data_IF_270398629144
#
_entry.id   IF_270398629144
#
_cell.length_a   1.000
_cell.length_b   1.000
_cell.length_c   1.000
_cell.angle_alpha   90.00
_cell.angle_beta   90.00
_cell.angle_gamma   90.00
#
_symmetry.space_group_name_H-M   'P 1'
#
loop_
_entity.id
_entity.type
_entity.pdbx_description
1 polymer ?
#
# COMPACT_ATOMS: atom_id res chain seq x y z
N UNK A 1 -11.87 26.80 2.43
CA UNK A 1 -11.23 25.40 3.30
C UNK A 1 -12.05 24.81 4.12
N UNK A 2 -12.82 23.43 3.83
CA UNK A 2 -13.66 22.72 4.79
C UNK A 2 -12.23 22.39 5.72
N UNK A 3 -12.80 22.54 6.66
CA UNK A 3 -12.13 21.54 8.17
C UNK A 3 -12.33 20.22 8.03
N UNK A 4 -10.94 19.25 7.26
CA UNK A 4 -10.88 17.65 6.70
C UNK A 4 -11.13 17.34 8.51
N UNK A 5 -12.31 16.52 8.45
CA UNK A 5 -12.52 15.74 10.03
C UNK A 5 -11.45 14.84 9.75
N UNK A 6 -10.57 14.51 10.88
CA UNK A 6 -10.08 13.34 11.13
C UNK A 6 -10.41 11.99 11.32
N UNK A 7 -10.19 10.95 10.88
CA UNK A 7 -10.57 9.95 10.90
C UNK A 7 -9.57 9.09 10.58
N UNK A 8 -9.37 8.27 12.18
CA UNK A 8 -8.71 7.48 12.63
C UNK A 8 -8.88 6.21 11.42
N UNK A 9 -7.67 5.83 11.36
CA UNK A 9 -7.64 4.05 10.58
C UNK A 9 -6.80 2.95 10.84
N UNK A 10 -7.78 1.81 11.03
CA UNK A 10 -7.03 0.67 11.44
C UNK A 10 -6.46 0.02 9.65
N UNK A 11 -5.19 0.25 10.27
CA UNK A 11 -4.46 -0.04 8.96
C UNK A 11 -3.09 -1.42 8.95
N UNK A 12 -3.01 -2.15 8.34
CA UNK A 12 -2.02 -3.52 7.89
C UNK A 12 -1.03 -3.15 7.43
N UNK A 13 0.42 -3.91 7.57
CA UNK A 13 1.46 -3.86 6.46
C UNK A 13 1.73 -4.94 6.32
N UNK A 14 1.78 -5.19 4.86
CA UNK A 14 2.28 -6.58 4.13
C UNK A 14 3.27 -5.90 3.49
N UNK A 15 4.42 -6.24 3.67
CA UNK A 15 5.64 -6.33 2.97
C UNK A 15 6.00 -7.56 2.65
N UNK A 16 6.74 -7.69 0.75
CA UNK A 16 6.49 -9.04 0.04
C UNK A 16 8.23 -8.73 -0.19
N UNK A 17 9.01 -10.35 0.13
CA UNK A 17 10.69 -10.23 -0.20
C UNK A 17 11.01 -11.43 0.21
N UNK A 18 11.60 -12.22 -0.72
CA UNK A 18 12.34 -13.72 -0.51
C UNK A 18 13.53 -13.28 0.55
N UNK A 19 13.78 -11.90 0.58
CA UNK A 19 15.02 -11.42 1.20
C UNK A 19 14.88 -11.30 2.89
N UNK A 20 13.88 -10.01 2.75
CA UNK A 20 13.81 -9.37 4.40
C UNK A 20 12.67 -10.59 5.33
N UNK A 21 12.64 -10.11 6.51
CA UNK A 21 12.01 -10.62 7.71
C UNK A 21 11.80 -8.73 8.28
N UNK A 22 11.29 -9.46 9.83
CA UNK A 22 10.58 -7.79 10.32
C UNK A 22 11.74 -6.52 10.95
N UNK A 23 12.59 -7.47 11.08
CA UNK A 23 14.02 -6.65 11.61
C UNK A 23 14.72 -6.39 10.46
N UNK A 24 15.09 -6.69 8.82
CA UNK A 24 15.32 -5.85 7.66
C UNK A 24 14.19 -5.37 7.27
N UNK A 25 13.59 -5.07 6.99
CA UNK A 25 11.96 -4.41 6.83
C UNK A 25 11.87 -3.49 7.42
N UNK A 26 12.97 -2.89 6.58
CA UNK A 26 13.17 -1.05 6.29
C UNK A 26 11.87 -0.47 6.03
N UNK A 27 10.73 -0.63 4.42
CA UNK A 27 9.74 -0.40 4.15
C UNK A 27 8.76 -0.19 4.87
N UNK A 28 8.41 -1.27 5.69
CA UNK A 28 6.93 -1.20 5.99
C UNK A 28 7.31 -0.99 7.39
N UNK A 29 8.73 -0.66 8.05
CA UNK A 29 9.06 0.07 9.51
C UNK A 29 8.83 1.06 9.22
N UNK A 30 9.27 2.45 7.82
CA UNK A 30 8.85 3.37 7.56
C UNK A 30 7.34 3.90 7.23
N UNK A 31 7.16 3.04 6.76
CA UNK A 31 5.36 2.78 6.71
C UNK A 31 4.55 2.85 7.30
N UNK A 32 4.77 2.09 8.56
CA UNK A 32 4.37 2.07 10.47
C UNK A 32 4.50 3.46 11.08
N UNK A 33 6.27 3.70 11.40
CA UNK A 33 6.20 4.78 11.52
C UNK A 33 5.09 6.37 11.40
N UNK A 34 5.68 6.22 10.04
CA UNK A 34 4.61 7.51 9.18
C UNK A 34 3.03 7.21 9.20
N UNK A 35 2.37 6.01 9.64
CA UNK A 35 1.01 6.37 9.84
C UNK A 35 0.63 6.51 11.46
N UNK A 36 1.53 5.80 12.26
CA UNK A 36 1.09 6.25 13.92
C UNK A 36 1.45 7.53 14.00
N UNK A 37 2.67 7.96 13.21
CA UNK A 37 2.69 9.61 13.37
C UNK A 37 1.73 10.63 12.92
N UNK A 38 0.71 9.96 11.92
CA UNK A 38 -0.06 10.61 11.18
C UNK A 38 -1.58 10.48 12.50
N UNK A 39 -1.43 9.67 13.28
CA UNK A 39 -2.61 9.24 14.51
C UNK A 39 -3.38 7.99 13.64
N UNK A 40 -2.75 6.98 12.62
CA UNK A 40 -3.84 5.97 12.37
C UNK A 40 -3.27 4.68 13.35
N UNK A 41 -3.52 3.90 13.07
CA UNK A 41 -3.52 2.66 14.18
C UNK A 41 -2.95 1.62 13.05
N UNK A 42 -1.96 0.91 13.82
CA UNK A 42 -1.20 -0.46 12.42
C UNK A 42 -1.54 -1.43 13.40
N UNK A 43 -2.55 -2.13 13.14
CA UNK A 43 -2.65 -3.18 13.88
C UNK A 43 -2.14 -4.37 13.31
N UNK A 44 -1.10 -4.64 12.39
CA UNK A 44 -0.31 -5.80 11.71
C UNK A 44 0.67 -5.57 10.99
N UNK A 45 1.99 -5.85 11.42
CA UNK A 45 2.43 -5.59 10.06
C UNK A 45 3.45 -6.90 9.67
N UNK A 46 3.81 -7.70 8.83
CA UNK A 46 4.00 -9.14 8.46
C UNK A 46 4.83 -8.64 7.12
N UNK A 47 5.93 -9.90 6.91
CA UNK A 47 6.76 -10.12 5.69
C UNK A 47 6.18 -11.83 5.20
N UNK A 48 5.80 -11.83 4.09
CA UNK A 48 6.40 -12.99 3.06
C UNK A 48 6.53 -13.24 1.56
N UNK A 49 6.76 -14.69 1.55
CA UNK A 49 7.98 -14.22 0.23
C UNK A 49 7.09 -14.11 -0.52
N UNK A 50 7.46 -13.52 -2.11
CA UNK A 50 6.56 -13.55 -3.36
C UNK A 50 6.00 -14.83 -4.16
N UNK A 51 5.12 -15.24 -3.15
CA UNK A 51 4.10 -16.33 -3.81
C UNK A 51 2.81 -15.85 -3.34
N UNK A 52 2.03 -16.00 -4.75
CA UNK A 52 0.32 -15.61 -5.13
C UNK A 52 -0.38 -16.06 -4.12
N UNK A 53 -0.31 -17.30 -3.78
CA UNK A 53 -0.92 -17.98 -2.73
C UNK A 53 -0.87 -17.23 -1.07
N UNK A 54 0.33 -17.34 -0.65
CA UNK A 54 0.71 -16.94 0.66
C UNK A 54 0.10 -15.26 0.63
N UNK A 55 0.82 -14.86 -0.27
CA UNK A 55 -0.16 -13.21 -0.41
C UNK A 55 -1.04 -13.63 0.30
N UNK A 56 -2.09 -14.08 -0.99
CA UNK A 56 -4.06 -13.78 -1.12
C UNK A 56 -4.33 -14.40 0.26
N UNK A 57 -3.38 -15.08 0.97
CA UNK A 57 -3.95 -15.92 2.64
C UNK A 57 -3.88 -14.52 3.42
N UNK A 58 -2.69 -13.84 2.85
CA UNK A 58 -2.57 -13.16 4.46
C UNK A 58 -3.34 -12.06 4.43
N UNK A 59 -3.21 -11.40 3.08
CA UNK A 59 -4.66 -10.05 2.35
C UNK A 59 -5.94 -10.80 3.48
N UNK A 60 -6.35 -12.17 3.04
CA UNK A 60 -7.61 -12.12 3.77
C UNK A 60 -7.75 -12.64 5.15
N UNK A 61 -6.73 -12.75 5.97
CA UNK A 61 -6.47 -12.96 7.15
C UNK A 61 -6.89 -11.58 7.99
N UNK A 62 -5.59 -10.70 7.22
CA UNK A 62 -5.61 -9.27 7.45
C UNK A 62 -6.75 -8.20 7.57
N UNK A 63 -7.67 -8.76 6.34
CA UNK A 63 -9.10 -8.36 6.44
C UNK A 63 -10.21 -8.58 7.09
N UNK A 64 -9.96 -10.06 7.44
CA UNK A 64 -10.52 -10.89 8.61
C UNK A 64 -10.56 -9.84 9.84
N UNK A 65 -8.87 -9.69 10.44
CA UNK A 65 -8.53 -9.25 12.03
C UNK A 65 -8.92 -7.72 11.54
N UNK A 66 -9.91 -6.97 10.92
CA UNK A 66 -10.13 -5.77 11.28
C UNK A 66 -9.58 -4.48 10.79
N UNK A 67 -8.55 -5.05 9.69
CA UNK A 67 -8.08 -4.32 8.80
C UNK A 67 -8.86 -3.53 7.94
N UNK A 68 -8.81 -2.05 7.81
CA UNK A 68 -9.82 -1.24 7.04
C UNK A 68 -9.07 -0.98 5.72
N UNK A 69 -6.87 -0.57 6.03
CA UNK A 69 -6.61 -0.40 5.29
C UNK A 69 -5.30 -1.77 5.36
N UNK A 70 -4.74 -1.52 3.51
CA UNK A 70 -3.73 -2.32 4.05
C UNK A 70 -1.98 -2.03 2.75
N UNK A 71 -1.62 -1.37 3.30
CA UNK A 71 -0.59 -1.47 2.47
C UNK A 71 0.52 -2.17 2.44
N UNK A 72 0.78 -2.82 1.35
CA UNK A 72 1.56 -3.65 0.35
C UNK A 72 3.11 -2.91 -0.18
N UNK A 73 4.61 -3.71 -0.07
CA UNK A 73 5.22 -3.11 -0.23
C UNK A 73 6.12 -4.57 -0.86
N UNK A 74 6.45 -3.80 -2.25
CA UNK A 74 7.66 -5.49 -2.81
C UNK A 74 7.24 -6.03 -3.89
N UNK A 75 7.52 -7.00 -4.61
CA UNK A 75 7.38 -7.86 -5.61
C UNK A 75 6.78 -7.46 -6.96
N UNK A 76 6.60 -5.60 -7.22
CA UNK A 76 5.44 -5.02 -8.20
C UNK A 76 6.54 -4.70 -9.09
N UNK A 77 7.91 -5.08 -9.33
CA UNK A 77 9.00 -5.11 -10.54
C UNK A 77 8.12 -5.78 -11.67
N UNK A 78 9.41 -5.72 -12.93
CA UNK A 78 9.12 -6.75 -13.86
C UNK A 78 9.25 -7.54 -14.84
N UNK A 79 10.06 -8.27 -13.59
CA UNK A 79 10.76 -9.55 -13.95
C UNK A 79 10.12 -10.09 -14.06
N UNK A 80 10.42 -11.18 -14.57
CA UNK A 80 9.66 -12.73 -14.72
C UNK A 80 9.20 -13.41 -13.64
N UNK A 81 9.41 -13.81 -12.59
CA UNK A 81 8.85 -13.73 -11.34
C UNK A 81 8.32 -13.33 -10.84
N UNK A 82 8.42 -11.46 -10.61
CA UNK A 82 6.90 -10.75 -10.19
C UNK A 82 5.86 -10.73 -10.68
N UNK A 83 4.78 -11.51 -9.43
CA UNK A 83 3.60 -11.89 -9.85
C UNK A 83 2.76 -10.88 -9.01
N UNK A 84 3.67 -10.38 -7.80
CA UNK A 84 2.72 -9.80 -6.76
C UNK A 84 1.70 -8.60 -7.32
N UNK A 85 2.11 -7.93 -8.63
CA UNK A 85 1.19 -6.96 -9.26
C UNK A 85 -0.04 -7.05 -9.29
N UNK A 86 0.12 -8.65 -10.01
CA UNK A 86 -1.20 -9.23 -11.11
C UNK A 86 -2.06 -10.13 -9.91
N UNK A 87 -1.44 -10.94 -8.83
CA UNK A 87 -2.28 -10.68 -7.59
C UNK A 87 -2.94 -9.96 -6.48
N UNK A 88 -1.96 -9.19 -6.65
CA UNK A 88 -2.99 -8.14 -5.90
C UNK A 88 -3.96 -7.47 -6.10
N UNK A 89 -3.53 -7.09 -8.04
CA UNK A 89 -4.64 -6.48 -8.47
C UNK A 89 -5.68 -7.02 -8.92
N UNK A 90 -5.83 -8.39 -8.87
CA UNK A 90 -7.03 -9.24 -8.81
C UNK A 90 -7.91 -9.40 -7.58
N UNK A 91 -7.47 -8.76 -6.74
CA UNK A 91 -8.16 -8.44 -4.98
C UNK A 91 -9.11 -7.42 -5.03
N UNK A 92 -8.89 -6.20 -5.83
CA UNK A 92 -9.77 -5.00 -5.86
C UNK A 92 -10.75 -5.33 -6.92
N UNK A 93 -11.79 -4.54 -6.70
CA UNK A 93 -12.91 -4.55 -7.49
C UNK A 93 -13.29 -2.74 -7.96
N UNK A 94 -12.97 -1.99 -7.20
CA UNK A 94 -12.53 -0.69 -8.11
C UNK A 94 -11.38 0.11 -7.64
N UNK A 95 -10.74 0.49 -9.13
CA UNK A 95 -9.71 0.86 -8.65
C UNK A 95 -9.75 1.92 -8.97
N UNK A 96 -8.70 2.95 -7.77
CA UNK A 96 -8.14 4.26 -7.29
C UNK A 96 -7.28 4.64 -8.63
N UNK A 97 -7.62 5.15 -10.00
CA UNK A 97 -6.01 5.02 -10.85
C UNK A 97 -5.31 6.33 -10.70
N UNK A 98 -5.76 7.24 -10.18
CA UNK A 98 -5.19 8.65 -9.74
C UNK A 98 -3.88 8.29 -9.14
N UNK A 99 -4.12 7.28 -8.26
CA UNK A 99 -2.76 6.63 -6.96
C UNK A 99 -1.86 6.32 -8.30
N UNK A 100 -1.86 5.55 -8.70
CA UNK A 100 -0.69 4.90 -9.67
C UNK A 100 -0.60 6.26 -10.52
N UNK A 101 -1.19 6.88 -11.08
CA UNK A 101 -0.97 7.89 -12.21
C UNK A 101 -0.16 8.86 -11.73
N UNK A 102 -0.48 9.54 -10.41
CA UNK A 102 0.25 10.31 -9.61
C UNK A 102 1.46 10.26 -9.17
N UNK A 103 1.24 8.93 -8.67
CA UNK A 103 2.76 8.23 -7.82
C UNK A 103 3.44 8.01 -9.02
N UNK A 104 3.68 8.00 -10.37
CA UNK A 104 4.60 8.02 -11.61
C UNK A 104 4.70 9.30 -11.84
N UNK A 105 3.84 10.37 -11.87
CA UNK A 105 4.28 11.35 -12.22
C UNK A 105 5.31 11.91 -11.11
N UNK A 106 5.08 12.01 -10.07
CA UNK A 106 6.24 12.22 -8.76
C UNK A 106 6.88 11.43 -8.49
N UNK A 107 7.16 10.19 -8.72
CA UNK A 107 8.74 9.39 -9.04
C UNK A 107 9.55 9.83 -10.38
N UNK A 108 8.49 10.07 -10.92
CA UNK A 108 9.41 10.65 -12.54
C UNK A 108 10.42 12.14 -12.03
N UNK A 109 9.78 12.65 -10.81
CA UNK A 109 10.75 14.07 -10.88
C UNK A 109 11.53 13.64 -9.73
N UNK A 110 11.93 12.69 -9.21
CA UNK A 110 12.74 11.71 -8.42
C UNK A 110 13.81 10.84 -9.17
N UNK A 111 13.40 9.99 -9.62
CA UNK A 111 13.97 9.30 -10.54
C UNK A 111 14.14 8.76 -12.06
N UNK A 112 13.65 9.82 -12.62
CA UNK A 112 13.20 10.21 -14.50
C UNK A 112 12.03 9.02 -14.83
N UNK A 113 13.37 8.77 -16.35
CA UNK A 113 12.58 7.58 -16.68
C UNK A 113 12.09 6.19 -16.33
N UNK A 114 13.07 5.74 -15.03
CA UNK A 114 12.67 4.92 -14.11
C UNK A 114 11.37 4.70 -13.31
N UNK A 115 10.49 5.37 -13.71
CA UNK A 115 9.40 5.62 -13.06
C UNK A 115 8.52 4.70 -14.03
N UNK A 116 8.69 4.85 -15.18
CA UNK A 116 8.08 4.28 -16.11
C UNK A 116 7.79 2.94 -15.97
N UNK A 117 8.53 2.02 -15.20
CA UNK A 117 8.53 0.48 -15.23
C UNK A 117 7.81 0.45 -13.43
N UNK A 118 7.69 1.43 -12.96
CA UNK A 118 6.92 1.55 -11.22
C UNK A 118 5.50 1.18 -11.34
N UNK A 119 5.40 -0.32 -10.89
CA UNK A 119 3.89 -0.78 -10.83
C UNK A 119 2.88 -0.36 -9.49
N UNK A 120 2.25 0.74 -9.19
CA UNK A 120 1.80 1.25 -7.91
C UNK A 120 0.24 1.39 -8.02
N UNK A 121 -0.62 0.98 -7.61
CA UNK A 121 -2.29 0.93 -7.87
C UNK A 121 -2.44 0.93 -6.47
N UNK A 122 -3.90 1.76 -6.49
CA UNK A 122 -4.50 1.80 -5.32
C UNK A 122 -6.35 1.10 -5.73
N UNK A 123 -6.96 0.55 -4.63
CA UNK A 123 -8.45 0.25 -4.89
C UNK A 123 -8.95 -0.12 -3.73
N UNK A 124 -10.18 -0.53 -3.72
CA UNK A 124 -11.67 -1.16 -2.89
C UNK A 124 -11.71 -2.65 -3.32
N UNK A 125 -11.19 -3.27 -2.80
CA UNK A 125 -12.14 -4.76 -2.71
C UNK A 125 -13.45 -4.63 -2.23
N UNK A 126 -14.04 -6.10 -2.48
CA UNK A 126 -15.37 -6.10 -2.29
C UNK A 126 -16.11 -5.92 -0.93
N UNK A 127 -14.98 -6.43 -0.17
CA UNK A 127 -15.10 -6.27 1.23
C UNK A 127 -15.04 -4.93 1.94
N UNK A 128 -14.70 -3.88 1.16
CA UNK A 128 -14.13 -2.67 1.45
C UNK A 128 -13.11 -2.22 1.96
N UNK A 129 -12.43 -3.28 2.12
CA UNK A 129 -10.77 -3.24 1.83
C UNK A 129 -10.26 -2.31 1.11
N UNK A 130 -9.66 -1.08 1.73
CA UNK A 130 -8.80 -0.32 0.81
C UNK A 130 -7.42 -0.87 0.59
N UNK A 131 -7.01 -0.97 -0.77
CA UNK A 131 -5.31 -1.47 -0.98
C UNK A 131 -4.62 -0.50 -1.75
N UNK A 132 -3.10 -0.57 -0.61
CA UNK A 132 -2.36 0.37 -1.54
C UNK A 132 -0.92 -0.70 -1.91
N UNK A 133 -0.92 -0.44 -3.13
CA UNK A 133 0.56 -1.74 -3.66
C UNK A 133 1.47 -0.77 -4.17
N UNK A 134 2.50 -0.58 -3.14
CA UNK A 134 3.78 0.56 -3.37
C UNK A 134 5.09 -0.90 -3.97
N UNK A 135 5.84 -0.19 -4.96
CA UNK A 135 7.33 -0.70 -4.71
C UNK A 135 8.12 -0.89 -3.42
N UNK A 136 8.96 -2.31 -3.68
CA UNK A 136 9.36 -2.23 -2.06
C UNK A 136 10.86 -1.51 -2.29
N UNK A 137 10.70 -0.24 -2.42
CA UNK A 137 11.76 0.77 -2.31
C UNK A 137 11.28 1.81 -1.26
N UNK A 138 12.29 1.81 -0.29
CA UNK A 138 12.31 2.93 1.09
C UNK A 138 11.51 4.12 0.42
N UNK A 139 12.27 4.98 -0.63
CA UNK A 139 12.15 5.69 -1.19
C UNK A 139 10.88 5.98 -2.06
N UNK A 140 10.47 4.75 -2.33
CA UNK A 140 8.99 4.88 -3.53
C UNK A 140 7.69 5.03 -2.14
N UNK A 141 8.21 4.12 -0.90
CA UNK A 141 7.16 4.11 0.40
C UNK A 141 7.26 5.18 0.96
N UNK A 142 8.26 5.99 1.00
CA UNK A 142 8.11 7.38 1.55
C UNK A 142 7.54 8.64 0.82
N UNK A 143 7.43 8.43 -0.75
CA UNK A 143 7.03 9.26 -1.64
C UNK A 143 5.81 9.13 -1.71
N UNK A 144 5.05 7.59 -1.78
CA UNK A 144 3.57 7.36 -1.72
C UNK A 144 2.94 7.54 -0.40
N UNK A 145 3.19 6.98 0.68
CA UNK A 145 3.04 7.49 2.01
C UNK A 145 2.57 8.87 2.85
N UNK A 146 3.83 9.70 2.25
CA UNK A 146 4.19 11.29 2.85
C UNK A 146 2.75 12.23 1.77
N UNK A 147 3.19 11.70 0.23
CA UNK A 147 2.29 12.25 -0.17
C UNK A 147 1.43 12.55 -1.11
N UNK A 148 0.80 11.15 -0.74
CA UNK A 148 -0.24 10.58 -1.35
C UNK A 148 -1.27 10.14 -0.04
N UNK A 149 -0.98 9.35 0.38
CA UNK A 149 -1.62 8.30 1.58
C UNK A 149 -2.23 9.09 2.50
N UNK A 150 -1.42 9.31 3.28
CA UNK A 150 -1.68 10.45 4.29
C UNK A 150 -2.10 11.60 4.51
N UNK A 151 -1.86 12.04 3.12
CA UNK A 151 -3.56 13.15 2.77
C UNK A 151 -4.75 13.13 2.37
N UNK A 152 -4.68 12.04 2.20
CA UNK A 152 -5.98 11.11 1.86
C UNK A 152 -6.97 10.44 2.18
N UNK A 153 -6.19 9.38 3.20
CA UNK A 153 -7.08 8.15 4.02
C UNK A 153 -8.19 8.70 4.53
N UNK A 154 -8.17 9.85 5.21
CA UNK A 154 -9.10 10.11 6.20
C UNK A 154 -10.59 10.55 5.15
N UNK A 155 -10.41 11.37 3.65
CA UNK A 155 -10.98 11.44 3.33
C UNK A 155 -11.57 10.34 2.04
N UNK A 156 -10.47 9.42 1.62
CA UNK A 156 -11.35 8.29 1.49
C UNK A 156 -12.23 7.50 1.88
N UNK A 157 -12.00 7.16 3.26
CA UNK A 157 -12.69 6.57 3.89
C UNK A 157 -14.15 7.75 4.34
N UNK A 158 -14.23 8.59 4.66
CA UNK A 158 -15.41 9.40 4.55
C UNK A 158 -16.35 9.43 3.64
N UNK A 159 -15.77 9.49 1.82
CA UNK A 159 -16.26 8.98 0.68
C UNK A 159 -16.84 7.54 0.72
N UNK A 160 -16.31 6.47 1.32
CA UNK A 160 -16.77 5.44 0.78
C UNK A 160 -18.00 5.12 2.12
N UNK A 161 -18.04 5.56 2.37
CA UNK A 161 -19.36 5.47 3.92
C UNK A 161 -20.58 6.27 3.36
N UNK A 162 -20.44 7.04 2.20
CA UNK A 162 -21.53 7.80 1.69
C UNK A 162 -22.44 6.51 0.74
#
# INVERSE_FOLDING_TARGET
MEQKTFIKVTCSILTISDTRNLDTDTSGQLIQSALETAGHEVISRVVVPDDVTLIKQKINELAANGSFCLITNGGTGIARRDVTYEALFATIQQEIPGFGEIFRMLSYEEVGSRAMVSRAFAGFSESGLLLFALPGSSNACQLAVQKLIIPELSHLIAERQK
#
